data_IF_006071021137
#
_entry.id   IF_006071021137
#
_cell.length_a   1.000
_cell.length_b   1.000
_cell.length_c   1.000
_cell.angle_alpha   90.00
_cell.angle_beta   90.00
_cell.angle_gamma   90.00
#
_symmetry.space_group_name_H-M   'P 1'
#
loop_
_entity.id
_entity.type
_entity.pdbx_description
1 polymer ?
#
# COMPACT_ATOMS: atom_id res chain seq x y z
N UNK A 1 -12.62 -23.51 -1.33
CA UNK A 1 -11.90 -23.09 0.01
C UNK A 1 -11.78 -21.92 -0.89
N UNK A 2 -12.54 -20.66 -0.61
CA UNK A 2 -12.26 -19.47 -0.88
C UNK A 2 -11.37 -18.71 0.34
N UNK A 3 -10.13 -18.33 0.09
CA UNK A 3 -9.53 -17.69 1.34
C UNK A 3 -9.69 -15.91 1.29
N UNK A 4 -11.09 -15.68 1.44
CA UNK A 4 -10.68 -14.15 1.60
C UNK A 4 -9.77 -13.61 2.93
N UNK A 5 -8.48 -13.05 2.40
CA UNK A 5 -8.18 -12.50 3.26
C UNK A 5 -8.62 -11.07 3.53
N UNK A 6 -8.90 -10.88 5.09
CA UNK A 6 -9.92 -9.78 5.39
C UNK A 6 -9.34 -8.34 4.49
N UNK A 7 -10.49 -8.07 4.01
CA UNK A 7 -10.43 -6.37 3.58
C UNK A 7 -11.36 -6.19 4.75
N UNK A 8 -10.83 -5.64 5.93
CA UNK A 8 -11.67 -4.46 6.66
C UNK A 8 -12.27 -3.43 5.83
N UNK A 9 -13.13 -3.11 5.70
CA UNK A 9 -13.73 -1.84 5.37
C UNK A 9 -13.23 -0.87 5.98
N UNK A 10 -12.01 0.23 5.89
CA UNK A 10 -11.95 1.43 6.28
C UNK A 10 -12.71 2.15 6.06
N UNK A 11 -13.64 2.31 7.70
CA UNK A 11 -14.97 3.34 7.29
C UNK A 11 -14.25 4.69 7.02
N UNK A 12 -14.44 4.75 6.10
CA UNK A 12 -14.15 6.49 6.10
C UNK A 12 -14.60 6.72 6.29
N UNK A 13 -14.34 7.29 7.48
CA UNK A 13 -15.25 8.85 8.23
C UNK A 13 -15.14 9.84 8.19
N UNK A 14 -16.12 10.27 7.14
CA UNK A 14 -17.01 11.40 7.30
C UNK A 14 -15.99 12.54 8.19
N UNK A 15 -15.25 13.62 7.49
CA UNK A 15 -14.92 15.00 7.99
C UNK A 15 -13.70 15.18 7.31
N UNK A 16 -13.73 16.76 7.16
CA UNK A 16 -12.59 17.54 6.04
C UNK A 16 -11.77 17.72 6.64
N UNK A 17 -10.31 17.03 7.33
CA UNK A 17 -9.32 17.53 7.32
C UNK A 17 -8.76 16.15 6.63
N UNK A 18 -8.86 14.85 6.71
CA UNK A 18 -8.54 13.68 6.12
C UNK A 18 -7.88 13.70 5.07
N UNK A 19 -8.23 14.73 4.13
CA UNK A 19 -7.02 14.56 2.60
C UNK A 19 -5.88 15.14 2.81
N UNK A 20 -5.71 15.94 3.55
CA UNK A 20 -4.32 16.58 3.81
C UNK A 20 -3.60 14.74 4.66
N UNK A 21 -3.76 14.52 5.32
CA UNK A 21 -3.20 12.82 6.50
C UNK A 21 -3.18 11.84 4.80
N UNK A 22 -4.17 11.40 3.90
CA UNK A 22 -4.35 10.59 2.91
C UNK A 22 -3.50 11.07 1.77
N UNK A 23 -3.32 12.03 0.95
CA UNK A 23 -2.37 12.96 0.46
C UNK A 23 -0.71 12.80 0.73
N UNK A 24 -0.65 12.77 2.32
CA UNK A 24 0.43 12.50 2.96
C UNK A 24 1.13 11.01 3.06
N UNK A 25 -0.11 10.09 3.10
CA UNK A 25 0.18 8.79 3.46
C UNK A 25 0.17 8.57 2.02
N UNK A 26 0.03 8.70 0.56
CA UNK A 26 -0.13 8.31 -0.64
C UNK A 26 1.25 8.73 -1.65
N UNK A 27 1.83 10.27 -0.77
CA UNK A 27 3.26 10.79 -1.31
C UNK A 27 4.20 9.74 -0.49
N UNK A 28 3.85 9.19 0.84
CA UNK A 28 5.22 8.64 1.45
C UNK A 28 5.27 7.10 1.05
N UNK A 29 3.79 6.16 0.26
CA UNK A 29 3.48 5.39 0.00
C UNK A 29 4.39 4.99 -1.71
N UNK A 30 4.22 6.29 -2.37
CA UNK A 30 5.24 6.28 -3.40
C UNK A 30 6.69 6.54 -3.60
N UNK A 31 6.72 7.64 -2.59
CA UNK A 31 8.15 7.26 -1.80
C UNK A 31 8.79 6.07 -1.97
N UNK A 32 7.88 4.91 -1.43
CA UNK A 32 8.54 3.59 -1.02
C UNK A 32 8.60 2.95 -1.68
N UNK A 33 7.39 2.96 -2.88
CA UNK A 33 7.57 2.21 -4.27
C UNK A 33 8.37 2.73 -5.21
N UNK A 34 8.81 4.26 -5.29
CA UNK A 34 9.91 4.32 -5.99
C UNK A 34 11.24 3.81 -5.49
N UNK A 35 11.48 4.04 -4.41
CA UNK A 35 12.94 3.23 -3.54
C UNK A 35 12.72 1.85 -3.51
N UNK A 36 11.73 1.03 -3.49
CA UNK A 36 11.89 -0.49 -4.06
C UNK A 36 11.99 -0.50 -5.44
N UNK A 37 11.62 0.36 -6.28
CA UNK A 37 12.19 -0.04 -7.68
C UNK A 37 13.21 -0.28 -8.19
N UNK A 38 14.12 0.53 -6.70
CA UNK A 38 15.69 1.13 -7.24
C UNK A 38 16.26 -0.07 -6.32
N UNK A 39 16.10 -0.75 -5.50
CA UNK A 39 16.32 -1.64 -4.26
C UNK A 39 15.92 -2.90 -4.08
N UNK A 40 14.42 -3.24 -5.56
CA UNK A 40 13.87 -4.42 -5.00
C UNK A 40 13.87 -5.20 -3.89
N UNK A 41 13.73 -4.52 -2.64
CA UNK A 41 13.53 -4.90 -1.46
C UNK A 41 12.32 -4.76 -0.64
N UNK A 42 11.97 -5.91 -0.88
CA UNK A 42 10.36 -6.07 -0.24
C UNK A 42 9.93 -6.29 1.41
N UNK A 43 10.99 -6.58 1.70
CA UNK A 43 11.48 -6.64 3.07
C UNK A 43 11.48 -5.23 3.63
N UNK A 44 12.19 -4.41 3.31
CA UNK A 44 12.64 -2.63 3.35
C UNK A 44 11.17 -2.00 2.97
N UNK A 45 10.44 -2.19 2.29
CA UNK A 45 9.56 -1.66 1.71
C UNK A 45 8.31 -1.71 2.48
N UNK A 46 8.39 -3.28 2.89
CA UNK A 46 6.95 -3.83 3.95
C UNK A 46 7.14 -2.87 5.23
N UNK A 47 8.90 -2.98 5.64
CA UNK A 47 9.01 -1.99 7.12
C UNK A 47 8.90 -0.55 6.82
N UNK A 48 8.92 0.10 5.79
CA UNK A 48 8.13 1.53 6.16
C UNK A 48 7.20 1.61 5.60
N UNK A 49 6.02 0.88 4.64
CA UNK A 49 5.16 1.19 5.04
C UNK A 49 4.12 0.74 6.46
N UNK A 50 4.85 -0.33 7.30
CA UNK A 50 4.33 -0.59 8.99
C UNK A 50 4.35 0.51 9.99
N UNK A 51 5.14 1.08 9.43
CA UNK A 51 5.33 2.92 9.87
C UNK A 51 3.95 3.66 10.00
N UNK A 52 2.97 3.45 8.59
CA UNK A 52 2.14 3.74 8.72
C UNK A 52 0.59 3.54 9.24
N UNK A 53 1.00 2.01 10.35
CA UNK A 53 0.56 1.46 11.45
C UNK A 53 -0.73 0.73 10.98
N UNK A 54 -1.54 0.18 11.51
CA UNK A 54 -3.14 -0.56 11.28
C UNK A 54 -3.14 -1.30 10.20
N UNK A 55 -2.73 -1.52 9.02
CA UNK A 55 -2.93 -2.37 7.89
C UNK A 55 -1.63 -2.89 7.65
N UNK A 56 -2.22 -4.11 6.40
CA UNK A 56 -1.18 -4.91 5.89
C UNK A 56 -0.81 -3.92 4.84
N UNK A 57 0.54 -3.86 4.49
CA UNK A 57 1.68 -3.14 3.38
C UNK A 57 0.95 -3.28 1.89
N UNK A 58 0.28 -4.00 1.91
CA UNK A 58 -0.78 -4.29 0.57
C UNK A 58 -1.61 -3.60 0.30
N UNK A 59 -2.84 -3.42 1.59
CA UNK A 59 -3.95 -2.60 1.85
C UNK A 59 -3.37 -1.39 1.97
N UNK A 60 -2.08 -0.65 2.33
CA UNK A 60 -2.29 0.54 2.49
C UNK A 60 -1.71 0.99 0.62
N UNK A 61 -1.23 0.23 0.24
CA UNK A 61 -0.57 0.02 -1.04
C UNK A 61 -1.63 0.17 -2.38
N UNK A 62 -2.42 -0.64 -1.79
CA UNK A 62 -3.88 -0.68 -2.26
C UNK A 62 -4.98 0.54 -2.23
N UNK A 63 -4.69 1.22 -0.99
CA UNK A 63 -5.74 2.48 -0.84
C UNK A 63 -4.68 3.84 -1.66
N UNK A 64 -3.26 3.50 -1.81
CA UNK A 64 -2.62 4.85 -2.39
C UNK A 64 -2.83 4.23 -4.13
N UNK A 65 -2.63 3.19 -4.17
CA UNK A 65 -2.93 3.38 -5.77
C UNK A 65 -4.71 3.52 -6.34
N UNK A 66 -5.50 3.66 -6.01
CA UNK A 66 -6.76 3.98 -5.45
C UNK A 66 -6.94 5.52 -5.93
N UNK A 67 -6.20 5.98 -4.62
CA UNK A 67 -6.69 7.80 -4.07
C UNK A 67 -5.40 8.20 -5.66
N UNK A 68 -4.26 7.49 -6.07
CA UNK A 68 -4.20 7.63 -7.43
C UNK A 68 -4.67 7.80 -8.39
N UNK A 69 -5.17 6.82 -8.76
CA UNK A 69 -6.25 7.33 -10.08
C UNK A 69 -7.53 7.96 -9.68
N UNK A 70 -7.72 8.19 -8.37
CA UNK A 70 -8.90 9.47 -8.51
C UNK A 70 -8.20 10.73 -8.69
N UNK A 71 -6.84 11.15 -8.20
CA UNK A 71 -6.31 12.22 -8.52
C UNK A 71 -5.52 12.63 -9.41
N UNK A 72 -5.37 12.17 -10.72
CA UNK A 72 -5.09 12.05 -11.90
C UNK A 72 -3.10 12.17 -12.10
N UNK A 73 -2.86 11.24 -10.82
CA UNK A 73 -1.15 10.61 -10.96
C UNK A 73 -0.94 10.21 -12.37
N UNK A 74 0.51 10.32 -12.81
CA UNK A 74 1.17 9.89 -14.33
C UNK A 74 1.14 8.84 -14.01
N UNK A 75 1.08 8.21 -14.90
CA UNK A 75 1.14 6.56 -15.63
C UNK A 75 2.57 6.13 -14.87
N UNK A 76 3.07 6.68 -14.92
CA UNK A 76 4.68 5.95 -14.11
C UNK A 76 4.68 5.86 -12.82
N UNK A 77 3.86 6.78 -12.34
CA UNK A 77 3.59 6.79 -10.44
C UNK A 77 2.30 5.38 -10.42
N UNK A 78 1.21 5.50 -10.94
CA UNK A 78 0.83 4.46 -10.85
C UNK A 78 1.19 3.16 -11.18
N UNK A 79 1.77 3.06 -12.32
CA UNK A 79 2.94 1.96 -12.32
C UNK A 79 3.58 1.26 -11.24
N UNK A 80 4.33 2.41 -10.70
CA UNK A 80 5.59 2.42 -9.48
C UNK A 80 4.15 1.67 -8.14
N UNK A 81 3.33 2.28 -8.44
CA UNK A 81 2.50 1.86 -6.96
C UNK A 81 1.78 0.42 -7.56
N UNK A 82 1.55 0.13 -8.44
CA UNK A 82 1.05 -1.61 -9.07
C UNK A 82 2.45 -2.73 -8.84
N UNK A 83 3.42 -1.90 -8.96
CA UNK A 83 4.41 -2.99 -8.91
C UNK A 83 4.97 -3.35 -7.27
N UNK A 84 5.25 -1.99 -6.60
CA UNK A 84 4.98 -2.28 -4.75
C UNK A 84 3.81 -3.09 -4.75
N UNK A 85 2.32 -2.62 -5.26
CA UNK A 85 0.85 -3.93 -4.73
C UNK A 85 1.57 -5.42 -5.13
N UNK A 86 1.71 -5.38 -6.17
CA UNK A 86 2.33 -6.75 -6.41
C UNK A 86 3.53 -7.24 -5.67
N UNK A 87 4.57 -6.26 -5.21
CA UNK A 87 5.62 -6.95 -4.64
C UNK A 87 4.73 -7.11 -3.25
N UNK A 88 4.14 -6.44 -2.81
CA UNK A 88 3.63 -6.73 -1.23
C UNK A 88 2.93 -8.00 -1.32
N UNK A 89 1.79 -8.19 -1.86
CA UNK A 89 0.88 -9.02 -2.11
C UNK A 89 1.63 -10.65 -1.98
N UNK A 90 2.80 -10.60 -2.90
CA UNK A 90 3.53 -11.43 -3.05
C UNK A 90 4.66 -11.61 -1.70
N UNK A 91 4.64 -10.56 -1.14
CA UNK A 91 5.65 -10.91 0.02
C UNK A 91 4.58 -10.90 1.47
N UNK A 92 4.66 -12.13 1.97
CA UNK A 92 4.00 -12.76 2.78
C UNK A 92 4.69 -12.64 3.85
N UNK A 93 4.42 -11.78 4.74
CA UNK A 93 5.37 -11.95 6.65
C UNK A 93 5.06 -13.14 6.63
N UNK A 94 6.17 -14.02 6.28
CA UNK A 94 6.39 -15.63 6.96
C UNK A 94 5.59 -15.61 8.48
N UNK A 95 4.34 -16.36 8.23
CA UNK A 95 3.60 -16.79 9.33
C UNK A 95 2.65 -17.34 9.19
N UNK A 96 2.59 -18.93 9.26
CA UNK A 96 1.63 -19.76 9.09
C UNK A 96 1.36 -20.13 7.25
N UNK A 97 2.31 -21.01 7.13
CA UNK A 97 2.15 -22.66 7.20
C UNK A 97 2.06 -23.20 8.18
N UNK A 98 0.32 -23.77 8.39
CA UNK A 98 0.31 -24.58 9.00
C UNK A 98 0.01 -25.94 8.41
N UNK A 99 0.63 -26.98 8.63
CA UNK A 99 0.28 -28.64 8.27
C UNK A 99 -1.04 -28.66 7.60
#
# INVERSE_FOLDING_TARGET
>A
LGYGWGIAPVEYVDVTPNILREDYRVDYVLMVAESFQSDFNAETAARRLAILGGESPAAVTASALEYANSNAFSQGEIQTLQNLLTAMQTYQPQGNTAP
#
